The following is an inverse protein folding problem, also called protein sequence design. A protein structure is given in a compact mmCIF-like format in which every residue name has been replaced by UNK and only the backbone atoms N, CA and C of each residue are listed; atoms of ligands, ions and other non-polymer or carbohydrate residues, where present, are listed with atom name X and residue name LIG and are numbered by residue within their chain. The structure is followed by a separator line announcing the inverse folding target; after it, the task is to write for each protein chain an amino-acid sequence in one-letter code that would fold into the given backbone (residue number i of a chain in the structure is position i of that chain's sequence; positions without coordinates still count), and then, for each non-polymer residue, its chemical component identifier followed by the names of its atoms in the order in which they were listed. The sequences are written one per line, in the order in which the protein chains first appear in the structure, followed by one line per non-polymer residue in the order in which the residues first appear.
data_IF_442085396414
#
_entry.id   IF_442085396414
#
_cell.length_a   1.000
_cell.length_b   1.000
_cell.length_c   1.000
_cell.angle_alpha   90.00
_cell.angle_beta   90.00
_cell.angle_gamma   90.00
#
_symmetry.space_group_name_H-M   'P 1'
#
loop_
_entity.id
_entity.type
_entity.pdbx_description
1 polymer ?
#
# COMPACT_ATOMS: atom_id res chain seq x y z
N UNK A 1 -22.60 -6.72 35.31
CA UNK A 1 -22.90 -6.04 34.53
C UNK A 1 -21.45 -5.28 33.85
N UNK A 2 -21.19 -5.54 32.45
CA UNK A 2 -19.92 -4.54 31.80
C UNK A 2 -20.13 -3.73 31.58
N UNK A 3 -19.20 -2.78 31.94
CA UNK A 3 -18.95 -1.09 31.99
C UNK A 3 -19.20 -0.76 29.99
N UNK A 4 -19.67 0.13 29.48
CA UNK A 4 -19.27 0.45 28.21
C UNK A 4 -17.47 0.43 27.69
N UNK A 5 -16.97 1.13 28.97
CA UNK A 5 -15.85 1.01 28.46
C UNK A 5 -15.10 -0.46 27.99
N UNK A 6 -15.55 -1.50 29.27
CA UNK A 6 -15.08 -2.81 29.12
C UNK A 6 -15.99 -3.62 27.51
N UNK A 7 -16.78 -3.31 27.47
CA UNK A 7 -17.61 -3.70 26.02
C UNK A 7 -16.73 -3.04 25.30
N UNK A 8 -16.92 -1.67 24.85
CA UNK A 8 -15.15 -1.25 23.44
C UNK A 8 -14.03 -2.04 23.68
N UNK A 9 -13.46 -2.37 25.05
CA UNK A 9 -12.32 -3.08 25.02
C UNK A 9 -12.45 -4.81 24.36
N UNK A 10 -13.55 -4.78 24.53
CA UNK A 10 -13.73 -6.59 23.67
C UNK A 10 -14.29 -6.21 22.54
N UNK A 11 -14.63 -5.03 22.02
CA UNK A 11 -14.70 -5.19 20.41
C UNK A 11 -13.60 -4.81 19.57
N UNK A 12 -12.47 -4.21 20.68
CA UNK A 12 -11.19 -3.71 19.25
C UNK A 12 -10.44 -5.08 19.87
N UNK A 13 -10.32 -6.04 20.41
CA UNK A 13 -9.71 -7.19 20.51
C UNK A 13 -9.90 -8.08 19.37
N UNK A 14 -9.66 -7.87 18.65
CA UNK A 14 -9.65 -8.89 17.58
C UNK A 14 -8.54 -10.13 17.82
N UNK A 15 -8.55 -11.41 17.51
CA UNK A 15 -7.82 -12.49 17.01
C UNK A 15 -6.50 -12.31 16.45
N UNK A 16 -5.35 -12.77 17.15
CA UNK A 16 -4.24 -12.33 15.95
C UNK A 16 -4.54 -12.87 15.21
N UNK A 17 -5.07 -14.17 15.02
CA UNK A 17 -5.42 -14.43 13.44
C UNK A 17 -6.45 -14.15 12.72
N UNK A 18 -7.68 -13.36 13.47
CA UNK A 18 -8.57 -12.79 12.57
C UNK A 18 -7.83 -11.33 12.00
N UNK A 19 -6.95 -10.53 12.62
CA UNK A 19 -6.70 -9.33 12.41
C UNK A 19 -5.43 -9.61 11.25
N UNK A 20 -4.83 -10.90 10.88
CA UNK A 20 -3.68 -11.31 10.39
C UNK A 20 -4.23 -11.58 8.61
N UNK A 21 -5.63 -12.37 9.35
CA UNK A 21 -6.94 -12.09 7.99
C UNK A 21 -7.04 -11.20 6.74
N UNK A 22 -7.03 -9.85 7.81
CA UNK A 22 -7.59 -8.78 7.32
C UNK A 22 -6.58 -7.80 6.55
N UNK A 23 -5.20 -8.24 7.54
CA UNK A 23 -4.22 -7.30 7.07
C UNK A 23 -3.79 -7.92 5.60
N UNK A 24 -3.60 -9.51 5.37
CA UNK A 24 -3.70 -9.83 4.14
C UNK A 24 -4.86 -9.47 2.77
N UNK A 25 -6.18 -9.39 3.58
CA UNK A 25 -6.86 -9.33 2.10
C UNK A 25 -6.35 -8.07 2.00
N UNK A 26 -6.51 -6.80 2.46
CA UNK A 26 -6.31 -5.44 2.69
C UNK A 26 -5.06 -5.30 1.57
N UNK A 27 -3.69 -6.25 1.87
CA UNK A 27 -2.80 -6.00 0.77
C UNK A 27 -3.06 -6.81 -0.35
N UNK A 28 -4.08 -7.80 -0.62
CA UNK A 28 -4.44 -8.46 -1.74
C UNK A 28 -5.05 -7.60 -2.37
N UNK A 29 -6.09 -6.61 -1.55
CA UNK A 29 -7.12 -5.64 -2.73
C UNK A 29 -6.45 -4.33 -3.30
N UNK A 30 -5.11 -4.15 -2.24
CA UNK A 30 -4.51 -2.92 -2.57
C UNK A 30 -3.30 -3.39 -4.09
N UNK A 31 -3.36 -4.61 -4.05
CA UNK A 31 -2.42 -5.33 -5.15
C UNK A 31 -3.27 -5.03 -6.45
N UNK A 32 -4.20 -5.69 -6.33
CA UNK A 32 -5.51 -5.67 -7.27
C UNK A 32 -5.48 -4.08 -7.54
N UNK A 33 -6.37 -3.33 -6.82
CA UNK A 33 -6.30 -1.80 -6.95
C UNK A 33 -5.10 -1.38 -7.80
N UNK A 34 -3.93 -1.67 -7.74
CA UNK A 34 -3.19 -1.16 -7.85
C UNK A 34 -2.92 -1.39 -9.62
N UNK A 35 -3.08 -2.30 -9.86
CA UNK A 35 -3.31 -3.23 -11.14
C UNK A 35 -4.25 -2.80 -12.15
N UNK A 36 -5.20 -2.43 -11.30
CA UNK A 36 -6.19 -1.72 -11.97
C UNK A 36 -6.03 -0.07 -12.66
N UNK A 37 -5.49 0.61 -11.46
CA UNK A 37 -4.61 1.44 -12.21
C UNK A 37 -3.92 1.57 -13.11
N UNK A 38 -3.27 0.63 -13.13
CA UNK A 38 -2.40 0.68 -14.18
C UNK A 38 -3.39 0.01 -15.66
N UNK A 39 -4.43 -0.31 -15.74
CA UNK A 39 -5.35 -0.63 -16.50
C UNK A 39 -5.52 1.07 -17.09
N UNK A 40 -6.16 1.49 -16.58
CA UNK A 40 -7.01 2.90 -16.51
C UNK A 40 -5.94 3.33 -17.73
N UNK A 41 -4.75 3.47 -18.14
CA UNK A 41 -4.12 3.85 -18.45
C UNK A 41 -4.14 3.62 -20.12
N UNK A 42 -4.81 2.18 -20.13
CA UNK A 42 -5.18 1.63 -21.75
C UNK A 42 -6.26 2.16 -22.38
N UNK A 43 -6.88 2.21 -21.83
CA UNK A 43 -8.54 2.46 -21.92
C UNK A 43 -8.55 4.01 -22.79
N UNK A 44 -10.08 3.89 -23.82
CA UNK A 44 -9.65 4.94 -24.44
C UNK A 44 -10.08 5.97 -22.99
N UNK A 45 -9.70 7.72 -23.76
CA UNK A 45 -9.98 8.68 -23.10
C UNK A 45 -11.53 9.08 -22.84
N UNK A 46 -12.46 8.76 -23.67
CA UNK A 46 -13.55 8.27 -23.15
C UNK A 46 -14.61 7.72 -21.93
N UNK A 47 -13.74 6.56 -21.93
CA UNK A 47 -14.17 5.85 -20.89
C UNK A 47 -13.27 6.06 -19.42
N UNK A 48 -12.26 6.63 -19.48
CA UNK A 48 -11.41 6.71 -18.30
C UNK A 48 -11.92 7.12 -17.04
N UNK A 49 -12.77 8.68 -17.33
CA UNK A 49 -13.36 8.91 -16.20
C UNK A 49 -14.33 7.98 -15.06
N UNK A 50 -14.81 7.13 -16.05
CA UNK A 50 -16.31 6.55 -15.23
C UNK A 50 -15.25 5.42 -14.59
N UNK A 51 -14.06 4.40 -14.98
CA UNK A 51 -13.06 3.73 -14.19
C UNK A 51 -12.19 4.71 -13.20
N UNK A 52 -12.24 5.55 -13.57
CA UNK A 52 -11.08 6.54 -12.11
C UNK A 52 -12.20 7.17 -11.01
N UNK A 53 -13.42 6.65 -11.16
CA UNK A 53 -14.17 7.05 -10.32
C UNK A 53 -14.34 5.92 -9.53
N UNK A 54 -14.98 4.53 -10.43
CA UNK A 54 -14.14 3.66 -9.20
C UNK A 54 -13.36 3.19 -8.97
N UNK A 55 -11.85 3.12 -9.25
CA UNK A 55 -10.95 3.12 -8.83
C UNK A 55 -10.58 4.12 -7.39
N UNK A 56 -10.71 5.54 -7.43
CA UNK A 56 -10.63 6.12 -6.27
C UNK A 56 -11.82 5.48 -5.17
N UNK A 57 -12.84 5.56 -5.82
CA UNK A 57 -14.08 5.14 -4.71
C UNK A 57 -13.52 3.16 -3.76
N UNK A 58 -12.94 2.43 -4.57
CA UNK A 58 -12.43 1.50 -3.50
C UNK A 58 -11.31 1.63 -3.38
N UNK A 59 -10.65 2.59 -3.87
CA UNK A 59 -9.28 3.02 -2.65
C UNK A 59 -9.27 3.92 -1.47
N UNK A 60 -10.62 4.15 -1.83
CA UNK A 60 -10.93 4.73 0.11
C UNK A 60 -11.42 3.27 0.73
N UNK A 61 -12.25 2.46 0.14
CA UNK A 61 -12.97 1.50 0.85
C UNK A 61 -11.82 1.07 1.42
N UNK A 62 -10.67 0.78 1.04
CA UNK A 62 -9.34 -0.30 1.19
C UNK A 62 -8.92 0.53 2.65
N UNK A 63 -9.09 2.18 2.82
CA UNK A 63 -8.36 2.77 3.89
C UNK A 63 -8.93 2.56 4.83
N UNK A 64 -10.27 2.54 4.50
CA UNK A 64 -11.20 2.64 5.60
C UNK A 64 -11.60 1.22 6.42
N UNK A 65 -11.19 0.24 5.37
CA UNK A 65 -11.12 -1.36 6.26
C UNK A 65 -9.63 -1.47 6.66
N UNK A 66 -8.75 -0.72 6.63
CA UNK A 66 -7.70 -0.66 7.52
C UNK A 66 -7.75 0.19 8.72
N UNK A 67 -8.56 1.47 8.20
CA UNK A 67 -8.83 1.89 9.70
C UNK A 67 -9.62 1.22 10.98
N UNK A 68 -10.55 0.11 10.33
CA UNK A 68 -10.85 -0.74 11.31
C UNK A 68 -9.76 -1.12 11.75
N UNK A 69 -9.11 -1.13 12.28
CA UNK A 69 -8.14 -2.19 12.85
C UNK A 69 -6.66 -1.46 12.85
N UNK A 70 -6.87 0.15 13.06
CA UNK A 70 -5.76 0.75 12.99
C UNK A 70 -4.43 0.65 12.17
N UNK A 71 -4.43 0.11 11.28
CA UNK A 71 -3.44 0.00 10.16
C UNK A 71 -3.31 1.18 9.45
N UNK A 72 -2.04 1.06 9.01
CA UNK A 72 -1.97 2.39 7.81
C UNK A 72 -1.55 1.85 6.66
N UNK A 73 -1.89 1.79 5.23
CA UNK A 73 -1.19 1.29 4.04
C UNK A 73 -0.38 2.58 3.92
N UNK A 74 1.04 2.08 3.32
CA UNK A 74 2.11 3.68 3.16
C UNK A 74 2.11 2.70 1.46
N UNK A 75 2.31 3.58 1.11
CA UNK A 75 2.86 3.76 -0.16
C UNK A 75 4.02 4.76 -1.10
N UNK A 76 5.27 4.41 -0.93
CA UNK A 76 6.41 5.08 -1.02
C UNK A 76 6.86 5.70 -2.77
N UNK A 77 5.57 4.55 -3.62
CA UNK A 77 5.97 5.09 -5.02
C UNK A 77 6.25 6.50 -5.29
N UNK A 78 7.43 6.88 -5.96
CA UNK A 78 7.47 8.55 -6.43
C UNK A 78 9.00 9.37 -4.70
N UNK A 79 9.25 8.32 -4.28
CA UNK A 79 9.98 9.18 -2.84
C UNK A 79 11.51 8.17 -3.38
N UNK A 80 12.80 9.42 -3.19
CA UNK A 80 14.02 8.59 -3.03
C UNK A 80 14.16 7.21 -2.41
N UNK A 81 14.63 6.55 -3.50
CA UNK A 81 15.17 5.29 -2.64
C UNK A 81 16.35 5.52 -1.45
N UNK A 82 15.96 4.98 -0.27
CA UNK A 82 17.06 5.07 0.65
C UNK A 82 17.23 3.78 1.46
N UNK A 83 18.03 3.06 1.35
CA UNK A 83 18.39 1.82 2.39
C UNK A 83 17.33 1.84 3.59
N UNK A 84 17.34 3.07 4.05
CA UNK A 84 16.17 2.85 5.50
C UNK A 84 14.90 3.04 5.22
N UNK A 85 14.49 2.97 3.98
CA UNK A 85 12.81 2.99 3.62
C UNK A 85 12.02 1.25 4.13
N UNK A 86 11.20 1.16 4.67
CA UNK A 86 10.81 -0.46 4.98
C UNK A 86 10.29 -1.24 3.71
N UNK A 87 10.80 -1.06 2.57
CA UNK A 87 10.70 -1.68 1.34
C UNK A 87 11.63 -3.46 1.01
N UNK A 88 11.16 -3.94 0.30
CA UNK A 88 12.40 -4.86 -0.48
C UNK A 88 12.08 -4.68 -1.53
N UNK A 89 13.51 -4.24 -2.12
CA UNK A 89 13.38 -3.93 -3.38
C UNK A 89 13.99 -4.83 -4.53
N UNK A 90 13.32 -5.34 -5.42
CA UNK A 90 13.19 -6.85 -5.86
C UNK A 90 14.81 -6.72 -7.35
N UNK A 91 14.48 -5.06 -7.72
CA UNK A 91 15.50 -5.28 -9.27
C UNK A 91 16.74 -4.12 -8.78
N UNK A 92 17.09 -4.33 -7.81
CA UNK A 92 18.35 -3.30 -7.40
C UNK A 92 19.86 -3.72 -7.48
N UNK A 93 19.78 -5.20 -8.06
CA UNK A 93 21.02 -5.58 -8.60
C UNK A 93 21.19 -4.73 -10.22
N UNK A 94 19.99 -4.39 -10.95
CA UNK A 94 20.02 -4.40 -12.24
C UNK A 94 20.75 -2.56 -12.37
N UNK A 95 21.55 -1.77 -10.98
CA UNK A 95 21.50 -0.65 -10.95
C UNK A 95 23.06 -0.60 -9.92
N UNK A 96 24.05 0.51 -10.28
CA UNK A 96 24.97 0.63 -9.67
C UNK A 96 24.95 1.42 -8.36
N UNK A 97 25.77 1.25 -7.09
CA UNK A 97 25.38 2.19 -6.26
C UNK A 97 25.95 3.49 -5.64
N UNK A 98 26.55 3.96 -7.13
CA UNK A 98 26.32 5.02 -7.66
C UNK A 98 25.27 5.73 -7.91
N UNK A 99 24.34 4.91 -8.39
CA UNK A 99 23.10 5.39 -9.09
C UNK A 99 21.91 6.28 -8.43
N UNK A 100 21.40 7.20 -8.33
CA UNK A 100 20.19 7.58 -7.53
C UNK A 100 19.22 6.98 -8.47
N UNK A 101 18.33 6.76 -6.83
CA UNK A 101 16.77 5.62 -7.75
C UNK A 101 15.67 6.39 -7.10
N UNK A 102 14.93 6.13 -7.81
CA UNK A 102 13.35 6.25 -6.96
C UNK A 102 12.44 5.29 -7.12
N UNK A 103 11.39 5.26 -6.27
CA UNK A 103 11.11 3.98 -6.15
C UNK A 103 9.71 3.88 -7.24
N UNK A 104 10.08 3.41 -8.46
CA UNK A 104 9.12 3.69 -9.19
C UNK A 104 7.68 3.07 -9.36
N UNK A 105 7.84 1.63 -8.47
CA UNK A 105 6.59 1.16 -8.50
C UNK A 105 6.50 0.11 -7.49
N UNK A 106 5.66 0.26 -6.28
CA UNK A 106 5.25 -0.94 -5.24
C UNK A 106 4.46 -2.07 -5.52
N UNK A 107 4.75 -2.94 -5.72
CA UNK A 107 3.99 -4.33 -5.79
C UNK A 107 3.20 -4.40 -4.30
N UNK A 108 3.83 -4.53 -3.13
CA UNK A 108 3.13 -4.43 -2.36
C UNK A 108 3.01 -3.73 -1.59
N UNK A 109 1.96 -2.77 -0.38
CA UNK A 109 1.92 -1.91 0.55
C UNK A 109 2.92 -2.14 1.68
N UNK A 110 3.17 -1.20 2.14
CA UNK A 110 3.98 -1.07 3.65
C UNK A 110 2.48 -1.06 4.52
N UNK A 111 2.34 -1.72 5.78
CA UNK A 111 1.86 -1.62 6.40
C UNK A 111 2.18 -1.31 7.78
N UNK A 112 1.96 -0.55 8.54
CA UNK A 112 2.32 0.11 9.62
C UNK A 112 0.88 -0.08 10.62
N UNK A 113 1.40 0.17 12.16
CA UNK A 113 0.03 -0.19 12.94
C UNK A 113 0.52 0.84 14.43
N UNK A 114 0.78 1.81 14.30
CA UNK A 114 0.42 2.44 15.47
C UNK A 114 1.84 3.08 15.58
N UNK A 115 2.69 3.34 14.34
CA UNK A 115 3.71 3.70 13.94
C UNK A 115 4.40 2.66 14.32
N UNK A 116 4.49 1.48 14.49
CA UNK A 116 5.44 0.29 14.20
C UNK A 116 4.74 -0.18 12.95
N UNK A 117 5.98 -1.17 12.51
CA UNK A 117 6.26 -1.84 10.88
C UNK A 117 5.53 -3.17 10.75
N UNK A 118 4.87 -3.57 10.54
CA UNK A 118 3.92 -4.58 10.81
C UNK A 118 4.24 -5.79 9.59
N UNK A 119 4.39 -4.80 8.21
CA UNK A 119 4.68 -5.64 7.10
C UNK A 119 5.72 -4.92 6.33
N UNK A 120 6.49 -5.10 5.58
CA UNK A 120 7.76 -4.76 4.55
C UNK A 120 6.63 -4.86 3.53
N UNK A 121 7.25 -3.29 2.70
CA UNK A 121 6.51 -3.27 1.14
C UNK A 121 7.43 -3.95 0.41
N UNK A 122 6.87 -4.19 -1.27
CA UNK A 122 7.81 -5.08 -2.01
C UNK A 122 7.73 -4.05 -3.23
N UNK A 123 9.09 -3.46 -3.33
CA UNK A 123 8.98 -2.63 -4.89
C UNK A 123 10.24 -2.38 -5.64
N UNK A 124 10.10 -2.05 -6.82
CA UNK A 124 10.58 -1.77 -7.93
C UNK A 124 11.41 -0.39 -8.01
N UNK A 125 12.68 -0.43 -8.35
CA UNK A 125 13.17 0.96 -8.60
C UNK A 125 13.83 1.11 -9.69
N UNK A 126 13.90 2.46 -9.90
CA UNK A 126 14.53 2.95 -11.40
C UNK A 126 15.42 4.43 -11.21
N UNK A 127 16.23 4.67 -12.20
CA UNK A 127 17.05 5.76 -12.16
C UNK A 127 16.40 6.96 -12.12
N UNK A 128 16.66 8.28 -11.13
CA UNK A 128 15.74 9.46 -11.24
C UNK A 128 15.66 10.00 -12.52
N UNK A 129 16.96 9.88 -13.10
CA UNK A 129 17.00 10.90 -14.77
C UNK A 129 16.41 10.31 -15.68
N UNK A 130 15.69 9.22 -15.27
CA UNK A 130 14.81 8.13 -16.31
C UNK A 130 13.22 8.86 -15.79
N UNK A 131 12.58 9.31 -15.01
CA UNK A 131 11.19 9.55 -14.66
C UNK A 131 11.51 11.06 -14.89
N UNK A 132 12.20 11.40 -14.68
CA UNK A 132 11.96 13.26 -14.87
C UNK A 132 12.76 13.59 -16.27
N UNK A 133 11.97 12.78 -17.26
CA UNK A 133 12.04 13.09 -18.56
C UNK A 133 10.35 12.84 -19.20
#
# INVERSE_FOLDING_TARGET
MKTLKQKRHKEHQLSSETENKIITTVVELYKFNTTFSRMLQKISEEDQPRFLNKYQYFSKKIIELADTIDIQVKDFCGFDFDPGLPVSVLNLEDYSIEDELIISQMLEPVIMKKGKLIKTGVALVSKKEENNK
#
